data_IF_565642354756
#
_entry.id   IF_565642354756
#
_cell.length_a   1.000
_cell.length_b   1.000
_cell.length_c   1.000
_cell.angle_alpha   90.00
_cell.angle_beta   90.00
_cell.angle_gamma   90.00
#
_symmetry.space_group_name_H-M   'P 1'
#
loop_
_entity.id
_entity.type
_entity.pdbx_description
1 polymer ?
#
# COMPACT_ATOMS: atom_id res chain seq x y z
N UNK A 1 -26.05 10.15 0.50
CA UNK A 1 -25.03 10.61 -0.40
C UNK A 1 -23.35 9.92 0.22
N UNK A 2 -22.82 9.94 -0.73
CA UNK A 2 -21.49 8.52 -0.91
C UNK A 2 -20.74 9.70 0.01
N UNK A 3 -20.24 9.05 0.78
CA UNK A 3 -18.61 9.66 1.60
C UNK A 3 -17.81 9.65 0.46
N UNK A 4 -17.19 11.30 0.43
CA UNK A 4 -15.91 11.39 -0.52
C UNK A 4 -14.69 11.99 0.13
N UNK A 5 -13.74 10.85 -0.12
CA UNK A 5 -12.20 11.31 0.35
C UNK A 5 -11.25 11.89 -0.45
N UNK A 6 -10.62 12.50 -0.03
CA UNK A 6 -9.51 13.49 -0.81
C UNK A 6 -8.24 12.99 -0.80
N UNK A 7 -7.43 12.05 -1.02
CA UNK A 7 -5.99 12.10 -0.52
C UNK A 7 -5.32 12.51 -1.28
N UNK A 8 -4.15 13.42 -1.02
CA UNK A 8 -3.65 14.48 -1.58
C UNK A 8 -1.74 13.75 -1.47
N UNK A 9 -1.22 13.26 -2.20
CA UNK A 9 0.10 13.20 -1.85
C UNK A 9 1.28 13.68 -3.09
N UNK A 10 2.15 14.43 -2.91
CA UNK A 10 2.97 14.97 -3.33
C UNK A 10 4.40 14.00 -3.53
N UNK A 11 4.86 13.04 -4.55
CA UNK A 11 5.78 11.98 -4.95
C UNK A 11 6.86 13.21 -5.24
N UNK A 12 8.04 13.11 -4.95
CA UNK A 12 9.03 13.46 -5.80
C UNK A 12 10.31 12.47 -6.05
N UNK A 13 9.18 12.02 -7.34
CA UNK A 13 10.20 11.28 -8.28
C UNK A 13 11.52 11.53 -8.68
N UNK A 14 12.78 11.69 -8.09
CA UNK A 14 13.97 12.33 -8.45
C UNK A 14 14.71 11.28 -8.85
N UNK A 15 14.41 9.88 -8.88
CA UNK A 15 15.41 8.82 -9.01
C UNK A 15 14.60 7.78 -9.62
N UNK A 16 14.80 7.15 -10.98
CA UNK A 16 14.39 5.73 -11.09
C UNK A 16 15.47 4.41 -10.18
N UNK A 17 14.54 4.57 -9.53
CA UNK A 17 15.06 3.22 -8.08
C UNK A 17 14.92 2.40 -9.22
N UNK A 18 15.26 0.89 -8.95
CA UNK A 18 14.84 -0.53 -8.85
C UNK A 18 13.12 -0.65 -9.03
N UNK A 19 12.78 -0.95 -10.18
CA UNK A 19 11.19 -1.16 -9.82
C UNK A 19 10.69 -1.51 -8.78
N UNK A 20 11.14 -2.78 -7.91
CA UNK A 20 10.79 -3.35 -6.90
C UNK A 20 10.64 -2.03 -5.69
N UNK A 21 12.14 -1.35 -5.63
CA UNK A 21 12.31 -0.74 -4.37
C UNK A 21 10.80 0.70 -4.49
N UNK A 22 10.71 0.99 -6.00
CA UNK A 22 10.14 2.13 -6.34
C UNK A 22 8.56 1.55 -5.47
N UNK A 23 8.11 0.66 -6.03
CA UNK A 23 6.93 0.22 -5.40
C UNK A 23 6.75 -0.18 -3.68
N UNK A 24 7.67 -0.80 -2.94
CA UNK A 24 7.26 -0.43 -1.90
C UNK A 24 7.71 1.06 -1.12
N UNK A 25 8.34 2.02 -1.83
CA UNK A 25 8.51 3.55 -1.72
C UNK A 25 7.02 4.16 -1.59
N UNK A 26 6.41 3.99 -2.71
CA UNK A 26 4.69 4.37 -3.05
C UNK A 26 4.35 3.52 -2.12
N UNK A 27 4.03 2.46 -1.52
CA UNK A 27 3.34 1.60 -1.00
C UNK A 27 3.17 2.16 0.52
N UNK A 28 4.73 2.39 1.16
CA UNK A 28 4.63 3.11 2.17
C UNK A 28 4.34 4.58 2.36
N UNK A 29 4.29 5.38 1.19
CA UNK A 29 3.54 6.78 1.56
C UNK A 29 2.40 6.45 1.48
N UNK A 30 1.60 5.93 0.77
CA UNK A 30 0.11 5.36 0.65
C UNK A 30 -0.25 4.68 1.89
N UNK A 31 0.45 4.01 3.08
CA UNK A 31 0.37 3.77 4.39
C UNK A 31 0.70 5.04 5.29
N UNK A 32 1.36 5.53 5.18
CA UNK A 32 1.56 6.89 5.76
C UNK A 32 0.28 7.62 6.22
N UNK A 33 0.27 8.34 4.65
CA UNK A 33 -0.91 9.67 4.34
C UNK A 33 -2.10 9.11 4.50
N UNK A 34 -2.40 7.69 4.44
CA UNK A 34 -3.64 6.92 4.82
C UNK A 34 -3.90 7.09 6.97
N UNK A 35 -2.72 6.21 7.12
CA UNK A 35 -2.80 6.89 8.54
C UNK A 35 -2.60 8.35 8.83
N UNK A 36 -2.11 9.42 8.24
CA UNK A 36 -2.38 10.69 9.10
C UNK A 36 -3.59 11.26 8.76
N UNK A 37 -4.18 10.99 7.69
CA UNK A 37 -5.70 10.79 7.94
C UNK A 37 -6.83 10.02 8.05
N UNK A 38 -6.67 8.45 8.86
CA UNK A 38 -7.81 7.70 9.22
C UNK A 38 -8.55 8.50 10.51
N UNK A 39 -9.06 8.64 11.45
CA UNK A 39 -9.92 8.94 12.30
C UNK A 39 -9.27 8.23 13.65
N UNK A 40 -9.29 6.87 13.61
CA UNK A 40 -8.39 6.28 14.33
C UNK A 40 -6.61 5.80 14.15
N UNK A 41 -5.97 7.73 13.99
CA UNK A 41 -4.39 7.37 13.47
C UNK A 41 -3.37 6.75 14.01
N UNK A 42 -3.67 6.47 15.67
CA UNK A 42 -3.01 5.68 16.61
C UNK A 42 -3.31 4.24 16.42
N UNK A 43 -4.02 3.61 16.28
CA UNK A 43 -4.55 2.53 16.66
C UNK A 43 -3.95 1.83 14.78
N UNK A 44 -4.08 2.66 14.10
CA UNK A 44 -3.32 2.49 12.57
C UNK A 44 -2.19 2.65 12.47
N UNK A 45 -1.28 3.53 12.94
CA UNK A 45 0.14 3.41 13.39
C UNK A 45 0.42 2.34 13.71
N UNK A 46 0.14 1.54 15.18
CA UNK A 46 0.58 0.48 15.59
C UNK A 46 0.17 -0.75 15.11
N UNK A 47 -0.97 -0.84 14.09
CA UNK A 47 -0.67 -1.81 13.00
C UNK A 47 0.03 -1.83 11.98
N UNK A 48 0.28 -0.69 11.38
CA UNK A 48 1.76 -0.49 10.61
C UNK A 48 2.65 -0.35 10.93
N UNK A 49 2.81 -0.87 12.73
CA UNK A 49 4.16 -0.55 13.02
C UNK A 49 4.52 -2.36 13.31
N UNK A 50 3.39 -2.65 13.16
CA UNK A 50 3.47 -4.91 13.29
C UNK A 50 3.93 -5.16 12.63
N UNK A 51 3.10 -4.53 11.20
CA UNK A 51 3.29 -4.89 10.02
C UNK A 51 4.45 -4.79 9.28
N UNK A 52 5.17 -3.92 9.68
CA UNK A 52 6.85 -3.34 9.22
C UNK A 52 7.36 -4.42 10.20
N UNK A 53 6.88 -5.01 11.32
CA UNK A 53 7.94 -5.94 11.84
C UNK A 53 8.05 -7.24 11.06
N UNK A 54 6.90 -7.62 11.17
CA UNK A 54 6.02 -9.21 10.22
C UNK A 54 7.21 -8.97 9.22
N UNK A 55 7.12 -8.23 8.39
CA UNK A 55 7.43 -8.00 6.67
C UNK A 55 9.27 -8.51 7.23
N UNK A 56 9.70 -7.44 7.66
CA UNK A 56 11.42 -7.69 7.96
C UNK A 56 11.37 -8.87 8.85
N UNK A 57 10.90 -9.49 8.90
CA UNK A 57 10.82 -11.24 10.10
C UNK A 57 10.75 -11.63 8.56
N UNK A 58 9.80 -11.99 7.69
CA UNK A 58 9.61 -12.47 6.66
C UNK A 58 10.81 -12.48 5.65
N UNK A 59 11.24 -11.41 5.24
CA UNK A 59 12.92 -10.96 4.59
C UNK A 59 14.12 -11.08 5.15
N UNK A 60 13.90 -11.07 6.27
CA UNK A 60 15.15 -11.91 7.18
C UNK A 60 15.21 -13.70 7.06
N UNK A 61 13.94 -13.95 7.36
CA UNK A 61 13.73 -15.56 6.99
C UNK A 61 14.24 -16.38 5.70
N UNK A 62 13.92 -15.31 4.29
CA UNK A 62 13.90 -15.82 3.27
C UNK A 62 15.46 -15.44 2.43
N UNK A 63 15.94 -14.48 3.31
CA UNK A 63 17.41 -14.47 3.01
C UNK A 63 18.42 -15.49 3.48
N UNK A 64 18.40 -15.44 4.99
CA UNK A 64 18.94 -16.49 5.94
C UNK A 64 18.53 -18.31 5.16
N UNK A 65 17.39 -19.00 4.84
CA UNK A 65 17.58 -19.87 4.40
C UNK A 65 18.65 -19.51 3.07
N UNK A 66 18.19 -18.65 2.22
CA UNK A 66 18.83 -18.81 0.81
C UNK A 66 20.55 -18.81 1.23
N UNK A 67 20.71 -18.07 2.71
CA UNK A 67 22.23 -18.19 2.38
C UNK A 67 23.03 -19.74 2.94
N UNK A 68 21.69 -20.20 4.15
CA UNK A 68 21.97 -21.38 4.75
C UNK A 68 22.38 -22.66 3.35
N UNK A 69 21.21 -22.83 3.01
CA UNK A 69 21.09 -23.47 1.54
C UNK A 69 22.35 -23.21 0.52
N UNK A 70 23.07 -22.33 0.18
CA UNK A 70 24.53 -22.07 -0.62
C UNK A 70 25.70 -22.83 0.32
N UNK A 71 25.31 -22.59 1.81
CA UNK A 71 26.30 -23.15 2.91
C UNK A 71 26.03 -24.42 2.74
N UNK A 72 25.47 -25.37 2.19
CA UNK A 72 25.12 -27.05 2.22
C UNK A 72 24.57 -27.32 3.72
N UNK A 73 23.93 -26.22 4.83
CA UNK A 73 23.47 -26.39 5.98
C UNK A 73 22.15 -27.64 6.11
N UNK A 74 21.92 -28.32 7.04
CA UNK A 74 21.26 -29.32 6.96
C UNK A 74 19.70 -28.58 7.68
N UNK A 75 18.81 -29.45 7.19
CA UNK A 75 17.89 -28.67 7.84
C UNK A 75 17.20 -28.51 8.97
N UNK A 76 17.95 -29.09 9.86
CA UNK A 76 17.61 -28.86 11.58
C UNK A 76 18.66 -27.49 11.54
N UNK A 77 19.64 -27.53 11.21
CA UNK A 77 20.37 -26.09 11.82
C UNK A 77 19.37 -24.87 10.90
N UNK A 78 18.78 -25.28 9.96
CA UNK A 78 18.01 -23.95 8.91
C UNK A 78 16.35 -24.21 10.10
N UNK A 79 16.19 -25.12 10.84
CA UNK A 79 14.88 -24.76 11.08
C UNK A 79 15.22 -24.81 12.45
N UNK A 80 16.67 -24.85 13.30
CA UNK A 80 17.23 -24.05 14.37
C UNK A 80 17.08 -22.51 14.45
N UNK A 81 17.94 -22.17 13.58
CA UNK A 81 17.93 -20.43 13.03
C UNK A 81 16.35 -19.81 12.34
N UNK A 82 16.23 -20.82 12.04
CA UNK A 82 14.54 -19.96 11.54
C UNK A 82 13.67 -19.57 12.83
N UNK A 83 13.52 -20.44 14.26
CA UNK A 83 12.79 -20.41 15.05
C UNK A 83 13.67 -19.03 16.04
N UNK A 84 14.86 -19.48 15.97
CA UNK A 84 15.47 -18.18 16.16
C UNK A 84 15.65 -16.87 16.07
N UNK A 85 15.51 -16.50 15.02
CA UNK A 85 14.82 -15.46 14.08
C UNK A 85 13.27 -15.06 14.70
N UNK A 86 12.61 -16.09 14.95
CA UNK A 86 10.94 -16.02 14.94
C UNK A 86 10.82 -15.18 16.30
N UNK A 87 11.67 -15.98 17.66
CA UNK A 87 11.46 -15.07 18.67
C UNK A 87 12.27 -14.04 18.85
N UNK A 88 13.35 -14.32 17.81
CA UNK A 88 14.08 -12.36 17.93
C UNK A 88 13.10 -10.77 17.57
N UNK A 89 12.52 -11.34 16.41
CA UNK A 89 12.14 -10.33 15.64
C UNK A 89 10.81 -10.06 15.63
N UNK A 90 9.75 -11.43 16.59
CA UNK A 90 8.37 -11.24 16.17
C UNK A 90 7.69 -9.98 17.07
N UNK A 91 6.56 -9.06 16.59
CA UNK A 91 5.97 -8.03 17.29
C UNK A 91 5.40 -8.83 18.49
N UNK A 92 5.40 -8.04 19.33
CA UNK A 92 4.74 -7.91 20.91
C UNK A 92 2.63 -8.84 20.60
N UNK A 93 2.39 -7.30 19.48
CA UNK A 93 1.02 -7.80 19.08
C UNK A 93 1.17 -7.85 17.10
N UNK A 94 0.80 -9.42 16.44
CA UNK A 94 0.49 -9.28 15.50
C UNK A 94 -0.50 -8.51 14.76
N UNK A 95 -0.27 -7.62 13.46
CA UNK A 95 -1.31 -7.23 13.00
C UNK A 95 -2.44 -7.34 12.75
N UNK A 96 -2.19 -8.60 13.23
CA UNK A 96 -3.94 -9.16 12.59
C UNK A 96 -4.71 -9.18 13.88
N UNK A 97 -3.96 -8.98 15.31
CA UNK A 97 -4.86 -8.51 16.28
C UNK A 97 -5.15 -7.18 16.81
N UNK A 98 -4.45 -6.57 15.75
CA UNK A 98 -4.84 -4.81 15.84
C UNK A 98 -6.20 -4.63 15.27
N UNK A 99 -7.04 -4.36 15.99
CA UNK A 99 -8.73 -4.43 15.06
C UNK A 99 -8.76 -2.54 15.24
N UNK A 100 -9.13 -2.36 13.39
CA UNK A 100 -9.21 -0.80 13.09
C UNK A 100 -10.20 -0.92 12.02
N UNK A 101 -11.52 -0.74 12.53
CA UNK A 101 -12.67 -0.09 11.32
C UNK A 101 -12.58 0.56 10.19
N UNK A 102 -12.60 -0.12 8.86
CA UNK A 102 -12.39 0.17 7.84
C UNK A 102 -13.30 1.37 7.23
N UNK A 103 -12.57 2.57 7.11
CA UNK A 103 -13.53 3.91 6.09
C UNK A 103 -14.76 3.17 5.04
N UNK A 104 -14.07 2.91 4.06
CA UNK A 104 -14.98 2.36 3.37
C UNK A 104 -15.26 0.68 2.92
N UNK A 105 -16.40 0.07 2.72
CA UNK A 105 -16.53 -1.07 2.09
C UNK A 105 -16.61 -1.51 1.02
N UNK A 106 -17.57 -0.41 0.62
CA UNK A 106 -17.33 -0.72 -1.36
C UNK A 106 -17.19 0.63 -1.90
N UNK A 107 -16.23 0.56 -3.09
CA UNK A 107 -16.22 2.40 -3.24
C UNK A 107 -15.31 1.70 -5.00
N UNK A 108 -15.28 3.01 -5.68
CA UNK A 108 -14.60 3.30 -6.74
C UNK A 108 -13.30 4.61 -6.29
N UNK A 109 -12.55 4.12 -7.13
CA UNK A 109 -11.31 5.32 -6.96
C UNK A 109 -10.68 6.56 -8.36
N UNK A 110 -10.85 7.18 -8.39
CA UNK A 110 -10.16 8.22 -9.75
C UNK A 110 -8.71 8.73 -8.98
N UNK A 111 -8.10 8.29 -9.74
CA UNK A 111 -6.19 8.86 -9.86
C UNK A 111 -6.25 9.81 -10.36
N UNK A 112 -5.93 11.09 -10.31
CA UNK A 112 -5.85 12.11 -10.78
C UNK A 112 -3.98 12.85 -11.08
N UNK A 113 -3.48 12.64 -11.72
CA UNK A 113 -2.16 13.00 -12.35
C UNK A 113 -1.41 14.17 -13.06
N UNK A 114 -0.86 14.76 -11.93
CA UNK A 114 -0.55 16.20 -12.50
C UNK A 114 1.70 15.80 -12.54
N UNK A 115 2.07 16.21 -13.59
CA UNK A 115 3.63 16.06 -13.55
C UNK A 115 3.95 17.21 -13.83
N UNK A 116 5.39 16.96 -13.54
CA UNK A 116 6.21 18.84 -13.18
C UNK A 116 6.75 19.55 -14.88
N UNK A 117 6.38 18.23 -15.81
CA UNK A 117 6.43 18.57 -16.95
C UNK A 117 5.74 18.68 -18.28
N UNK A 118 5.54 19.40 -18.87
CA UNK A 118 4.73 18.91 -20.49
C UNK A 118 5.30 18.09 -21.07
N UNK A 119 5.30 16.74 -20.86
CA UNK A 119 5.69 15.47 -21.49
C UNK A 119 4.31 14.66 -21.68
N UNK A 120 4.22 13.93 -22.92
CA UNK A 120 3.30 12.76 -23.60
C UNK A 120 3.54 12.03 -22.08
N UNK A 121 2.14 12.14 -21.49
CA UNK A 121 1.88 11.02 -20.32
C UNK A 121 0.27 10.71 -20.99
N UNK A 122 -0.02 9.28 -20.65
CA UNK A 122 -0.38 8.25 -20.77
C UNK A 122 -1.55 7.99 -19.49
N UNK A 123 -1.94 8.43 -18.74
CA UNK A 123 -1.91 8.15 -17.29
C UNK A 123 -2.50 6.67 -16.95
N UNK A 124 -3.42 5.80 -17.69
CA UNK A 124 -2.89 4.73 -16.96
C UNK A 124 -1.87 3.42 -16.71
N UNK A 125 -0.91 4.23 -17.94
CA UNK A 125 0.51 3.85 -17.21
C UNK A 125 1.24 3.86 -16.33
N UNK A 126 0.16 4.38 -15.32
CA UNK A 126 0.79 4.79 -13.57
C UNK A 126 -0.03 3.78 -12.97
N UNK A 127 -0.74 2.88 -13.72
CA UNK A 127 -1.60 1.17 -12.92
C UNK A 127 -0.67 1.05 -11.89
N UNK A 128 0.45 0.49 -12.17
CA UNK A 128 1.51 0.35 -11.02
C UNK A 128 1.55 0.94 -9.84
N UNK A 129 1.76 2.39 -10.08
CA UNK A 129 1.78 3.54 -9.14
C UNK A 129 0.64 3.33 -8.64
N UNK A 130 -0.90 3.41 -8.98
CA UNK A 130 -1.95 3.23 -8.47
C UNK A 130 -2.44 2.16 -7.53
N UNK A 131 -1.83 1.32 -8.16
CA UNK A 131 -1.70 -0.24 -7.21
C UNK A 131 -0.98 -0.51 -5.33
N UNK A 132 0.36 0.30 -5.72
CA UNK A 132 0.78 0.66 -4.65
C UNK A 132 0.22 1.77 -3.37
N UNK A 133 -0.52 2.53 -4.09
CA UNK A 133 -0.93 3.51 -3.45
C UNK A 133 -2.41 2.76 -2.39
N UNK A 134 -2.76 1.90 -3.31
CA UNK A 134 -3.84 1.04 -3.02
C UNK A 134 -3.77 0.07 -1.77
N UNK A 135 -2.36 -0.65 -2.27
CA UNK A 135 -2.56 -1.59 -1.07
C UNK A 135 -1.47 -0.60 0.12
N UNK A 136 -1.21 0.18 0.34
CA UNK A 136 -0.56 1.13 0.90
C UNK A 136 -2.27 1.76 1.89
N UNK A 137 -3.12 2.15 1.20
CA UNK A 137 -4.25 2.79 1.90
C UNK A 137 -5.14 1.40 3.06
N UNK A 138 -4.76 0.22 1.86
CA UNK A 138 -5.53 -1.28 2.54
C UNK A 138 -4.77 -1.57 4.02
N UNK A 139 -3.34 -1.72 3.84
CA UNK A 139 -2.41 -1.48 5.27
C UNK A 139 -2.93 -0.26 6.26
N UNK A 140 -3.43 0.80 6.07
CA UNK A 140 -3.74 1.32 6.59
C UNK A 140 -5.08 1.83 7.15
N UNK A 141 -5.80 0.44 7.07
CA UNK A 141 -6.97 0.04 7.14
C UNK A 141 -8.43 0.96 6.54
N UNK A 142 -8.36 1.70 5.47
CA UNK A 142 -8.91 2.46 4.54
C UNK A 142 -10.28 1.67 4.22
N UNK A 143 -10.01 0.35 3.89
CA UNK A 143 -10.80 -0.93 3.42
C UNK A 143 -10.12 -2.18 3.87
N UNK A 144 -11.40 -3.60 3.69
CA UNK A 144 -10.48 -4.48 4.19
C UNK A 144 -9.39 -5.17 2.99
N UNK A 145 -10.19 -4.94 2.42
CA UNK A 145 -9.61 -5.37 0.97
C UNK A 145 -9.60 -4.44 -0.42
N UNK A 146 -8.72 -4.86 -1.56
CA UNK A 146 -8.84 -4.11 -2.52
C UNK A 146 -9.38 -5.05 -4.20
N UNK A 147 -9.94 -6.47 -3.35
CA UNK A 147 -10.47 -7.18 -4.37
C UNK A 147 -11.66 -6.75 -4.84
N UNK A 148 -12.27 -7.17 -5.86
CA UNK A 148 -13.99 -6.89 -7.01
C UNK A 148 -14.98 -6.77 -5.92
N UNK A 149 -14.91 -7.37 -4.87
CA UNK A 149 -16.16 -6.80 -4.13
C UNK A 149 -16.12 -5.45 -3.64
N UNK A 150 -14.97 -4.86 -2.91
CA UNK A 150 -14.53 -3.80 -2.65
C UNK A 150 -14.05 -2.31 -3.56
N UNK A 151 -13.28 -2.57 -4.11
CA UNK A 151 -13.01 -1.76 -5.34
C UNK A 151 -13.29 -2.11 -7.22
N UNK A 152 -14.58 -1.32 -7.02
CA UNK A 152 -15.49 -1.92 -8.07
C UNK A 152 -15.09 -1.09 -9.57
N UNK A 153 -14.61 0.43 -9.29
CA UNK A 153 -13.91 1.35 -10.38
C UNK A 153 -12.58 1.77 -10.17
N UNK A 154 -11.86 1.56 -11.31
CA UNK A 154 -10.82 2.64 -11.23
C UNK A 154 -10.47 3.31 -12.31
N UNK A 155 -10.36 4.83 -12.58
CA UNK A 155 -10.47 5.58 -13.09
C UNK A 155 -9.03 6.47 -13.19
N UNK A 156 -8.59 7.19 -14.35
CA UNK A 156 -7.44 7.87 -14.37
C UNK A 156 -7.84 9.47 -15.18
N UNK A 157 -7.36 10.27 -14.73
CA UNK A 157 -7.60 11.25 -15.02
C UNK A 157 -6.08 12.77 -15.19
N UNK A 158 -6.10 13.10 -16.34
CA UNK A 158 -5.01 14.03 -16.35
C UNK A 158 -5.32 15.40 -15.69
N UNK A 159 -4.83 15.71 -14.62
CA UNK A 159 -5.21 17.31 -13.79
C UNK A 159 -4.00 18.26 -14.15
N UNK A 160 -3.78 18.51 -15.06
CA UNK A 160 -2.70 19.71 -15.25
C UNK A 160 -1.18 19.49 -14.96
N UNK A 161 -0.59 20.55 -14.98
CA UNK A 161 1.03 20.27 -14.40
C UNK A 161 0.61 20.04 -12.47
N UNK A 162 1.87 19.68 -11.78
CA UNK A 162 2.13 19.73 -10.84
C UNK A 162 1.94 21.02 -10.24
N UNK A 163 2.45 21.94 -10.96
CA UNK A 163 3.55 23.41 -10.61
C UNK A 163 4.46 23.53 -9.89
N UNK A 164 5.25 21.99 -9.56
CA UNK A 164 6.51 22.24 -8.54
C UNK A 164 7.14 21.69 -9.59
N UNK A 165 8.59 22.50 -10.18
CA UNK A 165 9.48 21.61 -10.53
C UNK A 165 9.96 20.27 -10.14
N UNK A 166 10.06 19.19 -11.10
CA UNK A 166 10.56 17.79 -10.45
C UNK A 166 9.91 17.33 -9.65
N UNK A 167 8.54 17.76 -9.24
CA UNK A 167 7.61 16.92 -8.32
C UNK A 167 6.35 16.72 -9.11
N UNK A 168 6.07 15.29 -8.89
CA UNK A 168 4.90 14.78 -9.25
C UNK A 168 3.82 14.97 -8.23
N UNK A 169 2.66 15.11 -8.44
CA UNK A 169 1.51 15.16 -7.90
C UNK A 169 0.34 14.31 -7.92
N UNK A 170 -0.25 13.56 -7.16
CA UNK A 170 -1.01 12.50 -7.74
C UNK A 170 -2.31 12.58 -6.20
N UNK A 171 -3.39 12.38 -7.12
CA UNK A 171 -4.82 13.34 -5.94
C UNK A 171 -5.55 11.94 -6.43
N UNK A 172 -5.93 11.11 -5.47
CA UNK A 172 -6.95 9.63 -5.32
C UNK A 172 -8.09 10.29 -4.76
N UNK A 173 -9.16 10.43 -5.76
CA UNK A 173 -10.33 10.89 -5.27
C UNK A 173 -11.09 9.34 -4.64
N UNK A 174 -11.41 9.19 -3.38
CA UNK A 174 -11.87 7.76 -3.52
C UNK A 174 -13.52 8.19 -2.47
N UNK A 175 -14.30 7.52 -3.74
CA UNK A 175 -15.92 7.50 -3.13
C UNK A 175 -16.54 5.98 -3.01
N UNK A 176 -17.36 6.38 -2.16
CA UNK A 176 -18.04 5.34 -1.70
C UNK A 176 -18.97 5.04 -2.60
N UNK A 177 -19.39 3.32 -2.74
CA UNK A 177 -20.36 3.28 -3.82
C UNK A 177 -21.79 2.31 -2.97
N UNK A 178 -23.10 2.45 -3.50
CA UNK A 178 -23.58 1.44 -2.99
C UNK A 178 -23.37 0.04 -3.72
N UNK A 179 -23.08 -1.25 -2.96
CA UNK A 179 -23.10 -2.33 -3.26
C UNK A 179 -24.38 -2.67 -4.50
N UNK A 180 -25.56 -2.15 -4.24
CA UNK A 180 -26.77 -2.60 -5.02
C UNK A 180 -27.00 -2.14 -6.27
N UNK A 181 -26.31 -1.43 -6.80
CA UNK A 181 -25.93 -0.79 -8.24
C UNK A 181 -25.02 -1.81 -8.87
N UNK A 182 -24.17 -2.95 -8.40
CA UNK A 182 -22.91 -4.04 -8.61
C UNK A 182 -23.55 -5.19 -8.25
N UNK A 183 -24.75 -5.94 -7.98
CA UNK A 183 -24.86 -6.71 -8.08
C UNK A 183 -25.22 -7.28 -9.72
N UNK A 184 -23.75 -8.06 -10.06
CA UNK A 184 -24.46 -8.58 -11.99
C UNK A 184 -25.59 -9.61 -11.41
N UNK A 185 -26.55 -9.46 -12.07
CA UNK A 185 -27.80 -10.87 -12.12
C UNK A 185 -27.11 -12.20 -12.75
N UNK A 186 -26.13 -12.70 -11.33
CA UNK A 186 -25.98 -14.39 -12.52
C UNK A 186 -26.87 -14.63 -13.24
#
# INVERSE_FOLDING_TARGET
MGQKSIFNTNMNIKHYMQKAKLVDTIRAMGAKAGAEAHPDRETVEARLDALRQERRLAARKVSTTKKMAKRGASQEEIDKEMQEITESLSPATPSSHIQVTPLFTTFKITMTVRPPTRRRLDPPNLSPTLKALVDGLTDACWWDDDDYRHLVETSFRYGGLSGTPGEWRIVLDVEEVDPSGYVTSN
#
